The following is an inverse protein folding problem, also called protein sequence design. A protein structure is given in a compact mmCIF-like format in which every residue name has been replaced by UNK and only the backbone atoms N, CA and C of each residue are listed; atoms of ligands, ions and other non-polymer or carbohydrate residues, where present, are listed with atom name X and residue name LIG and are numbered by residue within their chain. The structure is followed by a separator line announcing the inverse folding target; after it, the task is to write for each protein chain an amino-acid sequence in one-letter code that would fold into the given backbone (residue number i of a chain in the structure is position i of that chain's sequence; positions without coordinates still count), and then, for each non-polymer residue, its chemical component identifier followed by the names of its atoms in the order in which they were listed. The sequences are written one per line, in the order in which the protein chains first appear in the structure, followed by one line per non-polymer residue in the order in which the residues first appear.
data_IF_421316919256
#
_entry.id   IF_421316919256
#
_cell.length_a   1.000
_cell.length_b   1.000
_cell.length_c   1.000
_cell.angle_alpha   90.00
_cell.angle_beta   90.00
_cell.angle_gamma   90.00
#
_symmetry.space_group_name_H-M   'P 1'
#
loop_
_entity.id
_entity.type
_entity.pdbx_description
1 polymer ?
#
# COMPACT_ATOMS: atom_id res chain seq x y z
N UNK A 1 15.62 -20.58 22.32
CA UNK A 1 15.61 -20.98 20.61
C UNK A 1 16.21 -20.07 19.62
N UNK A 2 17.07 -20.14 18.80
CA UNK A 2 18.16 -19.83 18.30
C UNK A 2 17.16 -18.79 16.94
N UNK A 3 16.83 -17.54 16.94
CA UNK A 3 15.89 -17.00 15.78
C UNK A 3 16.60 -17.19 14.57
N UNK A 4 16.46 -17.68 13.80
CA UNK A 4 17.22 -17.54 12.21
C UNK A 4 17.16 -16.75 11.43
N UNK A 5 18.13 -15.71 11.88
CA UNK A 5 18.62 -14.58 11.02
C UNK A 5 18.81 -14.37 9.74
N UNK A 6 19.47 -15.66 8.99
CA UNK A 6 20.34 -16.26 8.26
C UNK A 6 19.33 -15.99 7.05
N UNK A 7 18.00 -15.86 6.29
CA UNK A 7 17.30 -16.55 5.66
C UNK A 7 15.97 -15.74 5.18
N UNK A 8 15.41 -14.39 5.43
CA UNK A 8 14.78 -14.00 5.13
C UNK A 8 14.88 -12.09 4.74
N UNK A 9 14.80 -12.04 3.33
CA UNK A 9 14.91 -10.64 2.25
C UNK A 9 13.71 -10.18 2.25
N UNK A 10 13.56 -9.44 2.36
CA UNK A 10 12.23 -8.22 2.12
C UNK A 10 12.59 -7.31 0.91
N UNK A 11 11.88 -7.24 0.07
CA UNK A 11 11.84 -5.97 -0.81
C UNK A 11 10.92 -5.04 -0.45
N UNK A 12 10.68 -3.61 -0.41
CA UNK A 12 9.89 -2.41 -0.59
C UNK A 12 10.73 -1.61 -1.17
N UNK A 13 9.99 -0.73 -1.74
CA UNK A 13 9.41 0.23 -2.54
C UNK A 13 8.48 1.36 -1.92
N UNK A 14 7.66 1.10 -1.20
CA UNK A 14 6.67 1.94 -0.59
C UNK A 14 6.82 2.16 1.28
N UNK A 15 6.05 2.98 1.53
CA UNK A 15 6.18 2.89 3.22
C UNK A 15 5.03 2.19 3.64
N UNK A 16 3.98 1.82 3.14
CA UNK A 16 3.15 0.87 2.98
C UNK A 16 3.13 -0.53 2.87
N UNK A 17 4.22 -0.98 2.01
CA UNK A 17 4.97 -2.32 1.93
C UNK A 17 5.86 -2.12 3.26
N UNK A 18 6.46 -1.50 3.44
CA UNK A 18 7.64 -1.47 4.94
C UNK A 18 6.55 -1.60 5.99
N UNK A 19 5.32 -1.10 6.44
CA UNK A 19 4.63 -1.38 7.16
C UNK A 19 4.45 -2.96 7.48
N UNK A 20 3.31 -3.28 6.01
CA UNK A 20 2.90 -4.82 6.35
C UNK A 20 4.48 -5.73 6.28
N UNK A 21 5.43 -5.30 6.19
CA UNK A 21 7.12 -6.54 5.99
C UNK A 21 6.96 -6.01 7.82
N UNK A 22 6.83 -5.29 8.05
CA UNK A 22 6.87 -5.49 9.78
C UNK A 22 5.86 -6.14 10.71
N UNK A 23 4.27 -5.90 10.24
CA UNK A 23 3.22 -6.24 10.56
C UNK A 23 3.56 -8.05 10.13
N UNK A 24 3.94 -8.40 8.87
CA UNK A 24 4.53 -9.48 9.19
C UNK A 24 5.49 -10.25 9.48
N UNK A 25 6.82 -9.17 9.70
CA UNK A 25 7.96 -10.21 10.40
C UNK A 25 7.22 -10.36 12.23
N UNK A 26 6.57 -9.14 12.60
CA UNK A 26 6.85 -9.71 13.92
C UNK A 26 5.26 -10.62 14.05
N UNK A 27 4.26 -11.25 13.47
CA UNK A 27 3.35 -12.29 13.52
C UNK A 27 4.54 -13.45 13.46
N UNK A 28 5.18 -13.51 12.25
CA UNK A 28 5.98 -14.79 12.08
C UNK A 28 7.17 -14.96 13.20
N UNK A 29 7.70 -14.05 13.90
CA UNK A 29 8.33 -13.97 14.81
C UNK A 29 9.63 -13.50 14.14
N UNK A 30 10.14 -13.60 13.31
CA UNK A 30 10.79 -13.38 12.17
C UNK A 30 11.78 -11.83 12.06
N UNK A 31 13.12 -11.88 12.45
CA UNK A 31 14.36 -10.75 11.76
C UNK A 31 14.39 -11.02 10.33
N UNK A 32 14.22 -9.99 10.25
CA UNK A 32 14.24 -9.34 8.56
C UNK A 32 15.09 -8.77 8.17
N UNK A 33 15.66 -8.77 6.93
CA UNK A 33 16.67 -7.89 6.26
C UNK A 33 15.70 -7.19 5.42
N UNK A 34 15.58 -6.12 5.64
CA UNK A 34 14.76 -4.96 4.67
C UNK A 34 15.61 -4.48 3.62
N UNK A 35 15.29 -4.20 2.51
CA UNK A 35 15.94 -3.82 1.22
C UNK A 35 15.17 -2.74 0.80
N UNK A 36 15.53 -1.47 1.17
CA UNK A 36 14.78 -0.29 0.58
C UNK A 36 15.07 -0.56 -1.15
N UNK A 37 14.22 -0.15 -1.59
CA UNK A 37 14.55 -0.03 -3.21
C UNK A 37 13.42 1.30 -3.14
N UNK A 38 14.61 2.55 -3.20
CA UNK A 38 14.30 3.81 -2.91
C UNK A 38 13.49 4.47 -4.31
N UNK A 39 12.04 5.16 -4.35
CA UNK A 39 11.35 5.86 -5.21
C UNK A 39 12.83 7.25 -5.57
N UNK A 40 11.80 7.80 -6.67
CA UNK A 40 12.12 9.22 -6.48
C UNK A 40 11.60 10.36 -6.18
N UNK A 41 10.56 9.88 -6.14
CA UNK A 41 9.52 10.77 -5.13
C UNK A 41 10.10 11.77 -3.65
N UNK A 42 10.58 12.97 -3.69
CA UNK A 42 11.08 13.06 -2.40
C UNK A 42 10.07 12.89 -1.21
N UNK A 43 8.80 12.99 -1.30
CA UNK A 43 8.29 12.94 0.12
C UNK A 43 7.77 11.41 0.44
N UNK A 44 7.38 10.52 -0.47
CA UNK A 44 7.91 9.23 -0.86
C UNK A 44 9.30 8.53 0.11
N UNK A 45 10.49 9.10 0.02
CA UNK A 45 11.51 9.02 0.43
C UNK A 45 11.68 9.68 1.51
N UNK A 46 11.30 10.30 1.82
CA UNK A 46 10.77 10.77 3.32
C UNK A 46 10.02 10.06 4.01
N UNK A 47 9.56 9.61 3.92
CA UNK A 47 8.53 8.56 4.77
C UNK A 47 8.67 7.14 4.55
N UNK A 48 9.94 6.87 3.88
CA UNK A 48 10.47 5.16 4.25
C UNK A 48 11.63 5.48 4.86
N UNK A 49 12.74 6.98 5.01
CA UNK A 49 13.25 6.98 5.73
C UNK A 49 12.92 6.79 7.41
N UNK A 50 11.68 7.41 7.65
CA UNK A 50 11.02 7.12 8.77
C UNK A 50 10.83 5.51 9.03
N UNK A 51 9.98 5.08 7.92
CA UNK A 51 9.64 3.61 8.47
C UNK A 51 10.87 2.85 8.14
N UNK A 52 12.03 3.38 8.00
CA UNK A 52 13.20 2.86 8.14
C UNK A 52 13.77 2.43 9.57
N UNK A 53 13.83 3.69 9.81
CA UNK A 53 14.32 4.30 11.54
C UNK A 53 12.94 3.21 12.31
N UNK A 54 12.00 3.05 12.33
CA UNK A 54 11.06 1.92 12.74
C UNK A 54 11.35 0.90 12.67
N UNK A 55 12.03 0.52 11.75
CA UNK A 55 12.49 -0.84 11.07
C UNK A 55 13.28 -1.69 12.16
N UNK A 56 14.01 -0.58 12.23
CA UNK A 56 15.37 -0.76 12.46
C UNK A 56 15.39 -0.74 14.42
N UNK A 57 14.58 0.09 14.88
CA UNK A 57 14.36 0.27 16.11
C UNK A 57 13.55 -0.99 16.48
N UNK A 58 12.44 -1.67 15.39
CA UNK A 58 12.19 -3.47 15.76
C UNK A 58 13.18 -4.41 15.90
N UNK A 59 14.41 -4.24 15.44
CA UNK A 59 15.53 -5.19 15.34
C UNK A 59 15.62 -5.66 14.10
N UNK A 60 15.10 -5.15 13.10
CA UNK A 60 15.70 -5.38 11.49
C UNK A 60 16.75 -4.64 11.13
N UNK A 61 17.75 -5.46 10.02
CA UNK A 61 18.18 -5.14 9.15
C UNK A 61 17.27 -4.05 8.13
N UNK A 62 18.09 -3.02 8.07
CA UNK A 62 17.87 -2.40 6.77
C UNK A 62 18.77 -1.74 6.10
N UNK A 63 18.78 -1.95 4.38
CA UNK A 63 19.60 -1.49 3.83
C UNK A 63 19.07 -0.52 2.25
N UNK A 64 19.64 0.22 2.10
CA UNK A 64 19.06 1.52 1.26
C UNK A 64 19.75 0.90 0.23
N UNK A 65 18.77 1.01 -0.90
CA UNK A 65 19.27 0.85 -2.49
C UNK A 65 18.94 2.34 -3.40
N UNK A 66 19.75 2.34 -4.26
CA UNK A 66 18.98 3.72 -4.65
C UNK A 66 19.23 3.09 -6.20
N UNK A 67 17.75 2.32 -6.15
CA UNK A 67 18.01 1.07 -7.43
C UNK A 67 17.25 2.13 -8.49
N UNK A 68 16.68 3.44 -8.86
CA UNK A 68 16.36 4.23 -9.52
C UNK A 68 17.49 5.62 -10.05
N UNK A 69 18.76 5.56 -9.60
CA UNK A 69 19.56 6.42 -10.17
C UNK A 69 20.36 6.92 -11.05
N UNK A 70 19.49 6.06 -11.82
CA UNK A 70 20.37 6.31 -13.87
C UNK A 70 19.97 5.00 -14.09
N UNK A 71 20.61 4.79 -15.49
CA UNK A 71 20.36 3.67 -16.49
C UNK A 71 21.26 2.72 -15.90
N UNK A 72 22.22 2.27 -15.41
CA UNK A 72 22.83 1.35 -14.69
C UNK A 72 22.58 0.82 -13.55
N UNK A 73 21.77 1.38 -13.03
CA UNK A 73 21.13 1.87 -11.27
C UNK A 73 20.84 -0.04 -10.92
N UNK A 74 19.72 -0.29 -11.38
CA UNK A 74 19.09 -1.44 -11.73
C UNK A 74 20.23 -2.63 -12.02
N UNK A 75 21.37 -2.65 -12.51
CA UNK A 75 22.14 -3.44 -12.97
C UNK A 75 22.96 -3.86 -11.76
N UNK A 76 23.38 -2.66 -10.98
CA UNK A 76 24.13 -2.13 -10.05
C UNK A 76 23.66 -3.41 -8.64
N UNK A 77 22.76 -2.89 -8.57
CA UNK A 77 21.38 -3.08 -7.49
C UNK A 77 21.54 -4.62 -7.29
N UNK A 78 21.02 -5.48 -8.18
CA UNK A 78 20.85 -6.57 -8.71
C UNK A 78 22.21 -7.33 -8.50
N UNK A 79 23.66 -6.83 -8.97
CA UNK A 79 24.54 -8.11 -8.94
C UNK A 79 24.98 -7.64 -7.32
N UNK A 80 24.73 -6.59 -6.58
CA UNK A 80 24.96 -6.25 -5.34
C UNK A 80 24.24 -7.03 -4.34
N UNK A 81 23.03 -7.46 -5.04
CA UNK A 81 22.00 -8.18 -4.09
C UNK A 81 22.16 -9.59 -4.54
N UNK A 82 22.49 -10.35 -5.53
CA UNK A 82 22.83 -11.35 -5.70
C UNK A 82 23.51 -12.06 -5.19
N UNK A 83 23.83 -12.42 -4.07
CA UNK A 83 24.83 -13.49 -3.34
C UNK A 83 23.87 -13.09 -2.13
N UNK A 84 23.06 -12.29 -1.07
CA UNK A 84 22.19 -12.13 -0.40
C UNK A 84 20.67 -12.92 -1.17
N UNK A 85 20.48 -12.72 -2.43
CA UNK A 85 19.16 -13.50 -2.37
C UNK A 85 19.65 -14.79 -3.01
N UNK A 86 20.44 -15.48 -3.10
CA UNK A 86 20.73 -16.72 -3.40
C UNK A 86 21.18 -17.40 -2.41
N UNK A 87 21.19 -16.72 -1.57
CA UNK A 87 21.63 -17.25 0.35
C UNK A 87 20.16 -17.49 0.86
N UNK A 88 19.22 -16.85 0.84
CA UNK A 88 18.14 -16.49 0.83
C UNK A 88 16.50 -17.96 1.13
N UNK A 89 17.10 -17.91 1.84
CA UNK A 89 15.56 -19.17 2.15
C UNK A 89 14.38 -18.80 1.94
N UNK A 90 13.98 -17.62 2.31
CA UNK A 90 12.61 -16.62 2.22
C UNK A 90 12.80 -15.49 1.34
N UNK A 91 11.84 -15.26 0.54
CA UNK A 91 12.20 -13.63 0.24
C UNK A 91 10.70 -13.11 0.16
N UNK A 92 10.13 -11.68 1.17
CA UNK A 92 8.70 -11.24 0.90
C UNK A 92 9.19 -9.71 -0.39
N UNK A 93 7.98 -9.66 -0.56
CA UNK A 93 7.64 -8.34 -1.97
C UNK A 93 6.85 -8.22 -0.91
N UNK A 94 6.21 -6.73 -1.62
CA UNK A 94 5.10 -5.63 -1.96
C UNK A 94 4.62 -5.82 -2.77
N UNK A 95 4.74 -5.26 -3.88
CA UNK A 95 4.65 -5.10 -5.31
C UNK A 95 5.05 -6.26 -6.23
N UNK A 96 4.28 -7.39 -6.74
CA UNK A 96 4.49 -8.29 -7.35
C UNK A 96 4.67 -8.14 -9.15
N UNK A 97 3.98 -7.08 -9.38
CA UNK A 97 3.90 -6.13 -10.23
C UNK A 97 5.31 -5.16 -11.15
N UNK A 98 6.33 -4.91 -9.67
CA UNK A 98 7.02 -4.26 -9.51
C UNK A 98 8.28 -5.08 -10.59
N UNK A 99 8.95 -4.32 -11.65
CA UNK A 99 9.87 -4.62 -12.97
C UNK A 99 10.80 -5.05 -11.90
N UNK A 100 11.48 -4.15 -10.66
CA UNK A 100 12.77 -4.65 -10.01
C UNK A 100 12.58 -5.59 -8.90
N UNK A 101 11.42 -5.65 -8.58
CA UNK A 101 11.19 -6.99 -8.11
C UNK A 101 11.32 -8.18 -8.83
N UNK A 102 10.63 -8.71 -9.61
CA UNK A 102 10.69 -9.63 -10.73
C UNK A 102 11.57 -9.92 -11.48
N UNK A 103 12.81 -8.67 -11.94
CA UNK A 103 14.52 -9.13 -11.98
C UNK A 103 14.83 -9.40 -10.75
N UNK A 104 14.69 -8.92 -9.57
CA UNK A 104 15.16 -9.80 -8.40
C UNK A 104 14.66 -11.50 -8.15
N UNK A 105 13.20 -11.65 -8.52
CA UNK A 105 13.01 -12.85 -8.20
C UNK A 105 13.43 -13.95 -9.82
N UNK A 106 14.27 -13.64 -10.53
CA UNK A 106 14.53 -14.37 -11.38
C UNK A 106 15.98 -15.12 -10.59
N UNK A 107 16.39 -14.13 -9.79
CA UNK A 107 17.96 -14.58 -9.30
C UNK A 107 17.66 -15.22 -8.04
N UNK A 108 16.78 -14.92 -7.09
CA UNK A 108 16.49 -16.09 -5.71
C UNK A 108 16.52 -17.76 -6.23
N UNK A 109 16.76 -18.30 -4.82
CA UNK A 109 16.79 -19.49 -4.97
C UNK A 109 15.47 -20.14 -3.96
N UNK A 110 15.11 -19.04 -3.39
CA UNK A 110 14.59 -19.32 -2.52
C UNK A 110 12.78 -20.08 -2.65
N UNK A 111 12.64 -21.19 -1.42
CA UNK A 111 11.51 -21.96 -1.75
C UNK A 111 10.20 -21.17 -0.76
N UNK A 112 10.18 -20.16 -0.57
CA UNK A 112 9.40 -19.83 0.04
C UNK A 112 9.43 -18.18 -0.09
N UNK A 113 8.33 -17.88 -0.95
CA UNK A 113 7.66 -16.21 -1.49
C UNK A 113 6.71 -16.24 -0.63
N UNK A 114 6.62 -14.21 0.35
CA UNK A 114 5.78 -13.52 0.99
C UNK A 114 5.46 -12.67 0.17
N UNK A 115 4.25 -12.42 -0.09
CA UNK A 115 3.26 -11.02 -0.95
C UNK A 115 2.77 -10.82 0.29
N UNK A 116 3.60 -9.53 0.62
CA UNK A 116 2.88 -8.81 1.58
C UNK A 116 2.03 -7.64 0.78
N UNK A 117 0.97 -6.67 1.57
CA UNK A 117 -0.25 -6.22 1.18
C UNK A 117 0.52 -4.71 0.43
N UNK A 118 0.08 -4.33 -0.63
CA UNK A 118 0.06 -2.80 -1.34
C UNK A 118 -0.92 -2.60 -1.62
N UNK A 119 -1.85 -2.17 -1.37
CA UNK A 119 -3.31 -2.15 -1.36
C UNK A 119 -3.77 -2.78 -2.59
N UNK A 120 -3.88 -1.99 -3.94
CA UNK A 120 -4.69 -2.22 -4.73
C UNK A 120 -4.28 -3.32 -5.76
N UNK A 121 -2.99 -3.44 -5.34
CA UNK A 121 -1.83 -4.47 -6.62
C UNK A 121 -1.95 -5.53 -6.03
N UNK A 122 -2.42 -5.70 -4.67
CA UNK A 122 -2.67 -7.01 -4.18
C UNK A 122 -4.17 -7.67 -4.28
N UNK A 123 -4.94 -6.85 -4.44
CA UNK A 123 -5.80 -7.45 -5.44
C UNK A 123 -6.23 -8.03 -6.09
N UNK A 124 -5.81 -6.99 -7.07
CA UNK A 124 -4.99 -6.66 -8.58
C UNK A 124 -4.52 -8.27 -8.59
N UNK A 125 -3.27 -9.17 -7.68
CA UNK A 125 -2.44 -9.91 -7.63
C UNK A 125 -3.24 -11.45 -7.55
N UNK A 126 -4.23 -11.15 -6.86
CA UNK A 126 -5.04 -12.15 -6.30
C UNK A 126 -5.89 -12.79 -7.71
N UNK A 127 -6.77 -11.63 -7.86
CA UNK A 127 -7.42 -11.83 -9.20
C UNK A 127 -6.95 -12.49 -10.42
N UNK A 128 -5.77 -12.18 -10.57
CA UNK A 128 -5.16 -12.89 -11.89
C UNK A 128 -4.42 -14.24 -11.24
N UNK A 129 -3.94 -14.33 -10.23
CA UNK A 129 -3.24 -15.44 -10.36
C UNK A 129 -4.82 -16.41 -9.83
N UNK A 130 -5.68 -16.12 -9.53
CA UNK A 130 -7.15 -16.98 -9.59
C UNK A 130 -7.50 -17.19 -10.55
N UNK A 131 -7.33 -16.66 -11.47
CA UNK A 131 -7.77 -17.02 -12.97
C UNK A 131 -6.55 -17.03 -14.04
N UNK A 132 -5.57 -17.56 -13.07
CA UNK A 132 -4.85 -18.22 -14.43
C UNK A 132 -3.96 -17.10 -15.51
N UNK A 133 -4.37 -15.98 -15.15
CA UNK A 133 -4.10 -14.79 -15.84
C UNK A 133 -2.56 -14.44 -16.07
N UNK A 134 -2.06 -13.41 -16.60
CA UNK A 134 -0.35 -12.88 -16.97
C UNK A 134 -0.47 -11.26 -15.95
N UNK A 135 0.42 -11.75 -15.01
CA UNK A 135 0.94 -10.78 -14.30
C UNK A 135 1.18 -9.71 -15.12
N UNK A 136 0.26 -8.80 -15.85
CA UNK A 136 0.10 -7.62 -16.12
C UNK A 136 -0.89 -6.39 -15.58
N UNK A 137 -0.27 -5.44 -14.68
CA UNK A 137 -0.96 -4.29 -14.53
C UNK A 137 -2.01 -3.50 -15.11
N UNK A 138 -3.00 -4.05 -14.23
CA UNK A 138 -4.11 -3.30 -15.61
C UNK A 138 -4.37 -2.10 -16.07
N UNK A 139 -4.10 -0.96 -15.64
CA UNK A 139 -3.27 0.31 -16.11
C UNK A 139 -2.89 0.19 -17.68
N UNK A 140 -2.41 -1.31 -18.06
CA UNK A 140 -1.33 -1.31 -19.25
C UNK A 140 -2.82 -2.13 -19.88
N UNK A 141 -3.75 -2.71 -19.61
CA UNK A 141 -4.69 -3.50 -20.26
C UNK A 141 -5.52 -2.53 -21.09
N UNK A 142 -5.43 -1.78 -22.28
CA UNK A 142 -6.07 -0.44 -22.66
C UNK A 142 -4.61 -0.08 -24.12
N UNK A 143 -3.51 0.11 -23.26
CA UNK A 143 -2.45 1.07 -24.59
C UNK A 143 -1.78 -0.23 -25.27
N UNK A 144 -1.40 -0.52 -26.44
CA UNK A 144 -1.01 -1.03 -27.37
C UNK A 144 0.55 -1.56 -26.57
N UNK A 145 1.34 -2.36 -26.35
CA UNK A 145 2.34 -2.92 -25.82
C UNK A 145 3.79 -2.03 -26.50
N UNK A 146 4.38 -1.62 -25.61
CA UNK A 146 5.27 -0.49 -26.04
C UNK A 146 6.48 -1.38 -26.10
N UNK A 147 7.54 -1.39 -27.07
CA UNK A 147 8.63 -2.09 -27.25
C UNK A 147 9.49 -2.40 -26.40
N UNK A 148 9.27 -1.67 -25.21
CA UNK A 148 10.21 -2.09 -23.62
C UNK A 148 9.76 -3.01 -22.98
N UNK A 149 8.10 -3.22 -23.29
CA UNK A 149 7.52 -4.52 -22.80
C UNK A 149 7.83 -5.69 -23.47
N UNK A 150 7.63 -5.76 -24.94
CA UNK A 150 7.62 -6.80 -25.01
C UNK A 150 8.72 -7.31 -24.92
N UNK A 151 10.36 -6.68 -24.84
CA UNK A 151 11.20 -7.29 -24.50
C UNK A 151 11.34 -7.63 -23.10
N UNK A 152 10.66 -7.23 -21.71
CA UNK A 152 10.66 -7.59 -20.69
C UNK A 152 9.57 -8.45 -20.38
N UNK A 153 8.89 -9.17 -21.35
CA UNK A 153 8.21 -10.24 -21.40
C UNK A 153 8.85 -11.63 -20.76
N UNK A 154 9.65 -12.11 -21.25
CA UNK A 154 10.70 -13.15 -20.66
C UNK A 154 10.96 -13.13 -18.90
N UNK A 155 11.20 -11.87 -18.87
CA UNK A 155 11.18 -11.66 -17.26
C UNK A 155 10.06 -12.05 -16.45
N UNK A 156 8.94 -11.06 -17.04
CA UNK A 156 7.53 -11.48 -16.38
C UNK A 156 6.98 -12.61 -16.62
N UNK A 157 6.97 -13.42 -17.58
CA UNK A 157 6.91 -14.70 -17.10
C UNK A 157 7.97 -15.75 -16.65
N UNK A 158 9.08 -15.16 -16.41
CA UNK A 158 9.99 -16.23 -14.98
C UNK A 158 9.72 -15.63 -14.13
N UNK A 159 9.19 -14.10 -13.06
CA UNK A 159 8.75 -14.03 -11.93
C UNK A 159 7.68 -14.61 -12.22
N UNK A 160 6.60 -14.61 -12.69
CA UNK A 160 5.21 -15.54 -12.82
C UNK A 160 5.37 -16.60 -12.25
N UNK A 161 5.76 -17.41 -12.66
CA UNK A 161 6.47 -18.73 -12.34
C UNK A 161 7.17 -18.66 -11.41
N UNK A 162 7.88 -18.19 -10.59
CA UNK A 162 8.41 -17.82 -9.78
C UNK A 162 7.11 -17.31 -8.53
N UNK A 163 6.12 -16.85 -8.50
CA UNK A 163 4.91 -16.78 -7.68
C UNK A 163 3.89 -17.42 -7.94
N UNK A 164 4.08 -18.61 -8.77
CA UNK A 164 2.86 -19.95 -8.47
C UNK A 164 3.18 -20.83 -8.00
N UNK A 165 2.70 -21.34 -7.14
CA UNK A 165 2.85 -22.76 -6.31
C UNK A 165 3.46 -23.71 -7.23
N UNK A 166 4.08 -24.92 -6.69
CA UNK A 166 4.19 -25.58 -7.29
C UNK A 166 5.52 -27.16 -6.30
N UNK A 167 6.00 -27.94 -7.19
CA UNK A 167 6.65 -29.00 -6.43
C UNK A 167 7.73 -27.91 -5.40
N UNK A 168 8.09 -27.96 -4.08
CA UNK A 168 9.25 -27.63 -3.57
C UNK A 168 9.45 -25.63 -3.77
N UNK A 169 8.33 -25.35 -4.16
CA UNK A 169 8.01 -24.04 -4.04
C UNK A 169 6.17 -23.13 -3.50
N UNK A 170 6.34 -23.06 -1.90
CA UNK A 170 5.48 -22.19 -1.38
C UNK A 170 5.42 -20.61 -1.58
N UNK A 171 4.19 -20.37 -1.70
CA UNK A 171 3.50 -19.37 -2.03
C UNK A 171 2.59 -18.45 -1.00
N UNK A 172 3.45 -17.60 0.01
CA UNK A 172 2.05 -17.18 0.34
C UNK A 172 1.34 -15.72 0.49
N UNK A 173 0.14 -15.44 0.97
CA UNK A 173 -0.14 -13.77 0.59
C UNK A 173 -0.78 -13.78 2.26
N UNK A 174 -0.31 -12.12 2.73
CA UNK A 174 0.12 -11.80 3.62
C UNK A 174 -1.09 -10.48 3.26
N UNK A 175 -1.67 -10.74 3.71
CA UNK A 175 -3.12 -9.50 3.49
C UNK A 175 -4.19 -9.09 4.36
N UNK A 176 -4.32 -7.24 4.48
CA UNK A 176 -5.59 -7.09 4.80
C UNK A 176 -6.79 -6.75 4.33
N UNK A 177 -6.39 -7.08 3.24
CA UNK A 177 -7.62 -6.96 1.72
C UNK A 177 -8.80 -7.87 1.96
N UNK A 178 -9.88 -7.63 1.20
CA UNK A 178 -10.42 -8.90 1.15
C UNK A 178 -10.24 -9.77 -0.45
N UNK A 179 -10.65 -11.16 0.39
CA UNK A 179 -9.68 -11.73 -0.67
C UNK A 179 -10.87 -12.82 -1.41
N UNK A 180 -11.93 -12.59 -2.40
CA UNK A 180 -13.09 -13.65 -2.87
C UNK A 180 -12.77 -15.52 -3.19
N UNK A 181 -11.45 -14.74 -4.01
CA UNK A 181 -10.79 -16.45 -4.52
C UNK A 181 -9.53 -17.23 -4.09
N UNK A 182 -9.32 -17.97 -3.17
CA UNK A 182 -7.50 -17.94 -2.50
C UNK A 182 -7.09 -19.39 -4.06
N UNK A 183 -6.04 -18.72 -4.86
CA UNK A 183 -5.59 -19.25 -5.86
C UNK A 183 -5.33 -20.41 -5.39
N UNK A 184 -4.88 -21.88 -6.00
CA UNK A 184 -4.62 -23.20 -5.99
C UNK A 184 -3.13 -23.10 -5.04
N UNK A 185 -3.23 -23.78 -4.31
CA UNK A 185 -1.74 -23.88 -4.02
C UNK A 185 -0.85 -22.48 -3.03
N UNK A 186 -1.70 -21.60 -2.79
CA UNK A 186 -1.38 -20.38 -1.90
C UNK A 186 -2.00 -20.27 -0.77
N UNK A 187 -1.31 -20.18 0.61
CA UNK A 187 -1.63 -19.68 1.60
C UNK A 187 -1.66 -18.32 1.67
N UNK A 188 -3.09 -17.93 2.05
CA UNK A 188 -3.49 -16.74 2.45
C UNK A 188 -3.03 -16.54 4.46
N UNK A 189 -2.30 -15.03 4.92
CA UNK A 189 -2.70 -14.90 6.55
C UNK A 189 -3.34 -13.93 6.57
N UNK A 190 -3.94 -13.24 6.80
CA UNK A 190 -4.48 -12.38 7.47
C UNK A 190 -3.68 -10.98 8.07
N UNK A 191 -4.10 -9.89 7.69
CA UNK A 191 -3.03 -8.78 8.43
C UNK A 191 -4.29 -8.29 9.60
N UNK A 192 -3.75 -8.76 10.84
CA UNK A 192 -4.63 -7.69 12.08
C UNK A 192 -3.74 -6.80 12.16
N UNK A 193 -2.66 -6.18 11.30
CA UNK A 193 -2.38 -4.80 12.32
C UNK A 193 -2.32 -5.28 14.17
N UNK A 194 -1.78 -6.00 14.20
CA UNK A 194 -1.02 -6.64 15.35
C UNK A 194 -0.03 -5.93 15.93
N UNK A 195 1.12 -5.80 15.07
CA UNK A 195 2.30 -4.72 15.59
C UNK A 195 2.14 -3.85 15.66
N UNK A 196 1.08 -3.13 15.07
CA UNK A 196 0.73 -1.55 14.41
C UNK A 196 0.10 -1.27 15.81
N UNK A 197 -1.30 -2.11 16.27
CA UNK A 197 -1.72 -1.76 17.12
C UNK A 197 -1.00 -1.71 19.23
N UNK A 198 -0.12 -2.85 18.84
CA UNK A 198 0.56 -3.20 20.05
C UNK A 198 2.03 -2.32 20.30
N UNK A 199 2.67 -1.57 19.45
CA UNK A 199 3.57 -0.49 18.98
C UNK A 199 3.08 0.71 19.57
N UNK A 200 1.57 1.14 19.07
CA UNK A 200 1.50 2.80 19.57
C UNK A 200 0.38 2.84 20.30
N UNK A 201 0.01 1.42 20.50
CA UNK A 201 -0.66 2.15 22.20
C UNK A 201 -2.51 2.66 20.83
N UNK A 202 -3.42 2.62 22.19
CA UNK A 202 -4.71 3.24 21.57
C UNK A 202 -4.19 4.86 21.43
N UNK A 203 -4.93 5.70 20.62
CA UNK A 203 -5.09 6.93 20.00
C UNK A 203 -5.93 7.63 21.13
N UNK A 204 -5.10 8.81 21.59
CA UNK A 204 -6.65 9.67 22.00
C UNK A 204 -7.29 10.28 21.22
N UNK A 205 -8.42 9.82 21.23
CA UNK A 205 -9.77 9.97 20.91
C UNK A 205 -10.52 11.42 21.19
N UNK A 206 -10.90 12.37 20.07
CA UNK A 206 -11.24 13.29 20.12
C UNK A 206 -12.70 13.31 19.83
N UNK A 207 -13.12 14.53 20.17
CA UNK A 207 -14.61 14.85 19.45
C UNK A 207 -14.66 15.47 17.89
N UNK A 208 -15.89 14.94 17.20
CA UNK A 208 -16.09 15.61 16.04
C UNK A 208 -15.51 14.05 14.89
N UNK A 209 -14.84 14.68 13.69
CA UNK A 209 -14.07 13.81 12.86
C UNK A 209 -13.05 14.55 11.87
N UNK A 210 -12.34 13.11 11.26
CA UNK A 210 -11.24 13.54 10.61
C UNK A 210 -11.39 13.09 9.32
N UNK A 211 -10.75 14.18 8.15
CA UNK A 211 -11.08 14.10 6.75
C UNK A 211 -10.14 13.43 6.04
N UNK A 212 -10.04 12.15 5.45
CA UNK A 212 -9.08 11.45 4.55
C UNK A 212 -8.88 12.50 2.62
N UNK A 213 -7.77 12.48 3.16
CA UNK A 213 -7.70 13.31 1.55
C UNK A 213 -7.49 12.26 0.11
N UNK A 214 -7.65 12.78 -0.95
CA UNK A 214 -7.45 11.74 -2.22
C UNK A 214 -6.93 12.43 -3.12
N UNK A 215 -6.49 11.45 -3.96
CA UNK A 215 -5.72 12.21 -5.64
C UNK A 215 -6.59 12.51 -6.37
N UNK A 216 -7.73 12.38 -6.33
CA UNK A 216 -8.80 11.94 -7.62
C UNK A 216 -9.04 13.57 -8.63
N UNK A 217 -8.87 14.55 -7.77
CA UNK A 217 -8.77 15.62 -8.87
C UNK A 217 -7.25 15.78 -9.72
N UNK A 218 -6.44 15.85 -8.57
CA UNK A 218 -5.11 15.44 -9.90
C UNK A 218 -5.18 15.00 -10.52
N UNK A 219 -5.62 13.48 -10.41
CA UNK A 219 -5.78 13.10 -11.57
C UNK A 219 -6.71 13.34 -12.45
N UNK A 220 -7.65 14.35 -12.56
CA UNK A 220 -8.16 14.82 -13.31
C UNK A 220 -9.73 13.64 -12.73
N UNK A 221 -10.16 12.84 -11.94
CA UNK A 221 -11.37 12.16 -12.32
C UNK A 221 -12.42 13.05 -11.35
N UNK A 222 -12.55 13.82 -10.87
CA UNK A 222 -13.06 14.36 -9.64
C UNK A 222 -12.76 16.09 -10.07
N UNK A 223 -13.69 17.04 -10.42
CA UNK A 223 -14.02 18.17 -10.30
C UNK A 223 -13.82 19.34 -9.00
N UNK A 224 -12.55 20.03 -9.20
CA UNK A 224 -12.14 20.31 -7.93
C UNK A 224 -12.79 21.22 -7.18
N UNK A 225 -13.66 22.01 -7.86
CA UNK A 225 -15.21 23.02 -6.78
C UNK A 225 -15.91 22.01 -6.22
N UNK A 226 -16.91 20.87 -6.87
CA UNK A 226 -17.22 20.10 -6.70
C UNK A 226 -16.58 19.19 -4.94
N UNK A 227 -15.29 19.07 -5.48
CA UNK A 227 -14.11 18.35 -4.48
C UNK A 227 -14.45 19.06 -2.76
N UNK A 228 -13.85 20.48 -3.03
CA UNK A 228 -13.92 21.55 -2.25
C UNK A 228 -15.58 21.48 -1.41
N UNK A 229 -16.18 21.60 -2.18
CA UNK A 229 -17.74 21.92 -1.99
C UNK A 229 -17.96 20.67 -0.84
N UNK A 230 -17.91 19.61 -1.35
CA UNK A 230 -18.14 18.13 -0.44
C UNK A 230 -17.43 17.93 1.02
N UNK A 231 -15.63 18.13 0.61
CA UNK A 231 -15.16 18.52 1.82
C UNK A 231 -15.58 19.35 2.52
N UNK A 232 -16.28 20.79 2.53
CA UNK A 232 -16.51 21.76 3.24
C UNK A 232 -18.26 21.06 3.94
N UNK A 233 -18.95 20.24 3.47
CA UNK A 233 -20.51 19.94 3.81
C UNK A 233 -20.13 18.83 4.66
N UNK A 234 -19.07 18.14 4.14
CA UNK A 234 -18.25 17.11 5.28
C UNK A 234 -18.20 17.64 6.39
N UNK A 235 -17.28 18.31 6.65
CA UNK A 235 -16.57 18.79 7.52
C UNK A 235 -17.94 19.38 8.45
N UNK A 236 -18.56 20.36 8.31
CA UNK A 236 -19.86 21.08 8.65
C UNK A 236 -21.13 20.16 9.41
N UNK A 237 -21.43 18.77 8.57
CA UNK A 237 -22.47 17.73 9.01
C UNK A 237 -21.64 16.72 9.91
N UNK A 238 -20.07 16.81 9.82
CA UNK A 238 -19.88 15.64 11.31
C UNK A 238 -18.78 16.28 12.16
N UNK A 239 -18.42 17.75 12.46
CA UNK A 239 -17.66 18.65 13.11
C UNK A 239 -15.87 17.93 12.64
N UNK A 240 -15.65 17.84 11.55
CA UNK A 240 -14.55 17.77 11.18
C UNK A 240 -13.32 18.92 11.78
N UNK A 241 -12.04 18.73 12.00
CA UNK A 241 -11.39 19.43 12.59
C UNK A 241 -10.27 19.57 11.76
N UNK A 242 -9.71 18.20 11.05
CA UNK A 242 -8.25 17.89 10.46
C UNK A 242 -8.58 17.29 8.77
N UNK A 243 -7.56 17.84 8.23
CA UNK A 243 -7.88 16.80 7.27
C UNK A 243 -6.27 16.28 6.52
N UNK A 244 -6.50 15.38 6.51
CA UNK A 244 -5.17 14.66 5.99
C UNK A 244 -4.81 14.35 4.33
N UNK A 245 -4.11 15.26 4.32
CA UNK A 245 -3.88 15.12 2.91
C UNK A 245 -2.95 14.24 2.15
N UNK A 246 -3.58 13.63 1.31
CA UNK A 246 -3.23 12.53 0.43
C UNK A 246 -1.94 13.12 -0.45
N UNK A 247 -0.32 12.44 -0.01
CA UNK A 247 1.21 12.67 -0.67
C UNK A 247 0.93 13.14 -2.26
N UNK A 248 -0.33 13.05 -3.47
CA UNK A 248 -0.50 13.82 -3.98
C UNK A 248 -0.79 15.37 -4.25
N UNK A 249 -1.62 15.68 -3.26
CA UNK A 249 -2.30 16.64 -3.52
C UNK A 249 -1.86 17.72 -3.73
N UNK A 250 -2.00 18.73 -4.50
CA UNK A 250 -1.17 20.09 -4.79
C UNK A 250 -1.34 21.20 -3.54
N UNK A 251 -0.43 21.95 -3.46
CA UNK A 251 -0.26 23.20 -2.60
C UNK A 251 -1.78 23.74 -2.76
N UNK A 252 -1.81 24.46 -3.99
CA UNK A 252 -2.88 25.54 -4.61
C UNK A 252 -4.00 24.83 -3.75
N UNK A 253 -4.33 23.51 -4.79
CA UNK A 253 -5.42 22.97 -3.84
C UNK A 253 -5.63 23.15 -1.99
N UNK A 254 -4.49 22.19 -1.23
CA UNK A 254 -4.59 22.36 0.10
C UNK A 254 -4.91 23.49 0.94
N UNK A 255 -4.16 25.13 0.36
CA UNK A 255 -4.51 26.21 0.79
C UNK A 255 -5.71 26.76 0.30
N UNK A 256 -6.40 26.11 -0.14
CA UNK A 256 -7.87 26.61 -0.86
C UNK A 256 -8.84 25.76 0.26
N UNK A 257 -8.34 24.12 0.36
CA UNK A 257 -9.26 23.65 1.07
C UNK A 257 -9.11 24.07 2.49
N UNK A 258 -8.22 24.79 3.18
CA UNK A 258 -8.17 25.01 4.60
C UNK A 258 -8.52 26.56 4.62
N UNK A 259 -8.63 27.65 3.59
CA UNK A 259 -8.93 28.40 3.91
C UNK A 259 -10.59 28.89 3.85
N UNK A 260 -11.33 27.37 2.68
CA UNK A 260 -12.78 27.43 2.89
C UNK A 260 -13.25 26.52 3.82
N UNK A 261 -12.75 25.70 4.42
CA UNK A 261 -13.28 24.55 5.67
C UNK A 261 -13.06 25.36 6.89
N UNK A 262 -11.89 26.20 7.11
CA UNK A 262 -11.11 25.87 8.50
C UNK A 262 -10.26 24.77 8.99
N UNK A 263 -10.21 23.67 7.93
CA UNK A 263 -9.67 22.47 8.48
C UNK A 263 -8.21 22.34 9.01
N UNK A 264 -7.70 22.41 9.94
CA UNK A 264 -6.09 21.84 9.62
C UNK A 264 -5.75 20.69 8.74
N UNK A 265 -4.80 21.29 7.82
CA UNK A 265 -4.10 20.32 6.61
C UNK A 265 -2.97 19.67 7.29
N UNK A 266 -3.11 18.34 7.55
CA UNK A 266 -2.22 17.75 7.91
C UNK A 266 -1.24 17.06 7.24
N UNK A 267 -0.30 17.61 6.65
CA UNK A 267 0.28 15.96 5.72
C UNK A 267 0.78 14.53 6.56
N UNK A 268 0.40 13.46 6.64
CA UNK A 268 1.33 12.57 7.14
C UNK A 268 2.82 12.00 6.67
N UNK A 269 3.66 11.86 8.15
CA UNK A 269 4.89 11.60 7.88
C UNK A 269 5.28 10.03 7.95
N UNK A 270 4.18 9.30 8.16
CA UNK A 270 3.95 7.71 8.17
C UNK A 270 2.71 7.41 7.36
N UNK A 271 2.30 6.37 7.27
CA UNK A 271 0.68 5.86 6.70
C UNK A 271 0.26 6.04 7.82
N UNK A 272 -1.55 6.19 7.09
CA UNK A 272 -2.08 6.75 7.67
C UNK A 272 -2.79 6.01 9.06
N UNK A 273 -2.65 4.59 9.37
CA UNK A 273 -2.64 3.35 9.85
C UNK A 273 -1.56 3.87 11.26
N UNK A 274 -0.27 4.10 11.17
CA UNK A 274 0.36 4.64 12.03
C UNK A 274 0.09 6.18 12.71
N UNK A 275 -0.45 7.30 11.79
CA UNK A 275 -0.46 8.16 12.65
C UNK A 275 -1.97 8.23 13.18
N UNK A 276 -2.79 7.88 12.47
CA UNK A 276 -4.10 7.53 13.54
C UNK A 276 -4.24 6.33 15.01
N UNK A 277 -2.77 5.55 14.85
CA UNK A 277 -2.55 4.71 16.23
C UNK A 277 -2.12 6.01 16.96
N UNK A 278 -0.88 6.78 16.58
CA UNK A 278 -0.40 8.03 17.35
C UNK A 278 -0.93 9.08 18.29
N UNK A 279 -2.27 9.46 17.02
CA UNK A 279 -2.92 9.98 17.33
C UNK A 279 -2.73 11.40 18.00
N UNK A 280 -3.72 12.59 18.21
CA UNK A 280 -5.47 12.30 18.21
C UNK A 280 -6.08 11.57 17.18
N UNK A 281 -7.27 11.57 17.33
CA UNK A 281 -7.61 11.00 15.91
C UNK A 281 -9.00 11.14 16.36
N UNK A 282 -10.44 11.74 15.30
CA UNK A 282 -11.52 11.77 15.67
C UNK A 282 -12.26 10.74 16.01
N UNK A 283 -13.53 10.92 16.50
CA UNK A 283 -13.98 9.78 17.09
C UNK A 283 -14.85 9.34 15.66
N UNK A 284 -15.15 9.85 14.99
CA UNK A 284 -14.86 9.58 13.28
C UNK A 284 -13.84 9.74 11.88
N UNK A 285 -13.17 8.66 11.30
CA UNK A 285 -12.22 9.32 10.38
C UNK A 285 -12.99 8.56 9.18
N UNK A 286 -13.86 9.66 8.12
CA UNK A 286 -14.20 9.89 6.78
C UNK A 286 -13.13 9.77 5.51
N UNK A 287 -13.52 9.23 5.00
CA UNK A 287 -12.11 8.98 3.99
C UNK A 287 -13.59 9.00 2.55
N UNK A 288 -12.80 9.80 1.74
CA UNK A 288 -13.47 9.22 0.14
C UNK A 288 -12.53 8.33 -0.52
N UNK A 289 -12.98 7.25 -1.06
CA UNK A 289 -12.38 5.88 -1.50
C UNK A 289 -11.63 5.76 -1.86
N UNK A 290 -10.59 4.85 -1.00
CA UNK A 290 -9.17 4.58 -1.23
C UNK A 290 -9.20 3.02 0.10
N UNK A 291 -7.91 2.37 -0.45
CA UNK A 291 -7.71 1.47 0.20
C UNK A 291 -7.53 1.47 1.67
N UNK A 292 -7.13 2.56 2.27
CA UNK A 292 -7.22 3.10 3.78
C UNK A 292 -8.47 2.18 4.94
N UNK A 293 -10.18 2.60 3.45
CA UNK A 293 -11.35 2.35 4.11
C UNK A 293 -11.23 0.55 4.69
N UNK A 294 -9.89 -0.33 4.22
CA UNK A 294 -9.70 -1.69 4.64
C UNK A 294 -9.04 -1.47 5.60
N UNK A 295 -8.10 -0.99 5.73
CA UNK A 295 -6.80 -0.93 6.79
C UNK A 295 -7.25 0.10 8.57
N UNK A 296 -7.59 0.92 8.36
CA UNK A 296 -7.69 1.61 9.24
C UNK A 296 -8.84 1.03 10.62
N UNK A 297 -10.05 0.48 9.93
CA UNK A 297 -11.31 -0.20 11.15
C UNK A 297 -9.83 -1.91 11.82
N UNK A 298 -9.35 -1.97 10.65
CA UNK A 298 -8.67 -3.36 11.39
C UNK A 298 -7.29 -2.77 12.21
N UNK A 299 -6.44 -1.15 11.61
CA UNK A 299 -5.79 -0.29 12.47
C UNK A 299 -6.35 -0.01 14.10
N UNK A 300 -7.34 0.54 13.82
CA UNK A 300 -8.14 0.93 14.90
C UNK A 300 -8.73 0.51 15.95
N UNK A 301 -9.00 -1.20 15.76
CA UNK A 301 -9.82 -1.99 16.44
C UNK A 301 -9.58 -1.76 18.07
N UNK A 302 -10.55 -1.71 18.58
CA UNK A 302 -10.73 -1.50 20.04
C UNK A 302 -10.50 0.05 20.51
N UNK A 303 -10.64 0.80 19.57
CA UNK A 303 -10.13 2.28 20.01
C UNK A 303 -11.22 3.41 20.04
N UNK A 304 -12.66 2.36 19.48
CA UNK A 304 -13.92 3.13 19.58
C UNK A 304 -14.17 4.20 18.13
N UNK A 305 -13.04 3.94 17.45
CA UNK A 305 -12.77 5.13 16.36
C UNK A 305 -13.77 4.56 15.28
N UNK A 306 -14.78 5.00 14.82
CA UNK A 306 -15.30 4.85 13.16
C UNK A 306 -14.85 5.22 12.01
N UNK A 307 -14.75 4.17 11.34
CA UNK A 307 -14.16 4.47 9.81
C UNK A 307 -15.71 4.31 8.81
N UNK A 308 -15.98 5.83 8.14
CA UNK A 308 -16.67 5.83 7.25
C UNK A 308 -16.39 6.04 6.00
N UNK A 309 -16.95 6.01 4.74
CA UNK A 309 -16.95 5.91 3.15
C UNK A 309 -17.88 6.94 2.97
N UNK A 310 -16.50 8.18 2.41
CA UNK A 310 -17.72 9.56 1.83
C UNK A 310 -17.71 8.83 0.24
N UNK A 311 -19.03 8.74 -0.48
CA UNK A 311 -19.34 8.36 -1.93
C UNK A 311 -19.14 9.30 -2.88
N UNK A 312 -18.38 9.30 -3.79
CA UNK A 312 -18.61 9.94 -4.76
C UNK A 312 -19.33 10.28 -5.68
N UNK A 313 -20.42 11.58 -5.64
CA UNK A 313 -21.38 11.54 -6.24
C UNK A 313 -20.85 11.42 -7.97
N UNK A 314 -21.70 10.58 -8.47
CA UNK A 314 -21.53 10.82 -9.91
C UNK A 314 -21.42 11.97 -10.84
N UNK A 315 -22.07 13.10 -10.48
CA UNK A 315 -22.14 14.53 -11.15
C UNK A 315 -20.58 14.99 -10.62
N UNK A 316 -19.47 14.72 -9.52
CA UNK A 316 -18.48 15.12 -9.94
C UNK A 316 -16.87 14.82 -10.32
N UNK A 317 -17.84 13.54 -11.48
CA UNK A 317 -16.91 13.25 -12.12
C UNK A 317 -16.59 14.29 -13.50
N UNK A 318 -15.69 14.43 -14.13
CA UNK A 318 -15.67 15.12 -15.21
C UNK A 318 -16.14 14.41 -16.77
N UNK A 319 -16.22 15.31 -17.58
CA UNK A 319 -15.92 14.52 -18.79
C UNK A 319 -15.18 13.48 -19.34
N UNK A 320 -15.36 12.58 -19.72
CA UNK A 320 -14.06 11.21 -20.46
C UNK A 320 -14.28 10.13 -18.84
N UNK A 321 -13.96 10.41 -17.66
CA UNK A 321 -13.92 9.77 -17.25
C UNK A 321 -14.27 8.06 -17.53
N UNK A 322 -13.20 6.94 -18.15
CA UNK A 322 -13.40 6.00 -18.25
C UNK A 322 -14.47 4.88 -17.41
N UNK A 323 -15.13 4.35 -17.58
CA UNK A 323 -15.69 3.43 -16.88
C UNK A 323 -15.10 2.54 -15.85
N UNK A 324 -13.69 2.53 -16.03
CA UNK A 324 -13.02 1.91 -15.40
C UNK A 324 -12.88 2.63 -14.09
N UNK A 325 -12.61 3.70 -14.07
CA UNK A 325 -11.89 4.61 -12.67
C UNK A 325 -13.92 4.60 -12.17
N UNK A 326 -14.83 4.61 -12.66
CA UNK A 326 -15.92 4.38 -11.42
C UNK A 326 -16.22 3.51 -11.31
N UNK A 327 -15.69 1.50 -11.80
CA UNK A 327 -15.82 0.54 -11.60
C UNK A 327 -15.01 0.46 -10.06
N UNK A 328 -13.69 0.85 -9.86
CA UNK A 328 -13.13 1.03 -8.94
C UNK A 328 -13.14 1.76 -7.89
N UNK A 329 -13.90 2.77 -7.76
CA UNK A 329 -14.35 3.46 -6.64
C UNK A 329 -15.60 2.80 -6.44
N UNK A 330 -16.51 1.97 -6.93
CA UNK A 330 -17.57 1.40 -6.73
C UNK A 330 -17.33 -0.10 -6.25
N UNK A 331 -16.29 -0.54 -6.53
CA UNK A 331 -15.17 -1.89 -6.08
C UNK A 331 -15.01 -1.86 -4.83
N UNK A 332 -14.14 -0.38 -4.09
CA UNK A 332 -13.63 -0.12 -2.82
C UNK A 332 -14.63 0.17 -1.78
N UNK A 333 -15.59 0.70 -2.43
CA UNK A 333 -16.81 0.76 -1.38
C UNK A 333 -17.59 -0.32 -1.05
N UNK A 334 -18.16 -1.43 -2.15
CA UNK A 334 -18.54 -2.28 -1.94
C UNK A 334 -18.02 -3.66 -1.37
N UNK A 335 -16.72 -2.99 -1.42
CA UNK A 335 -15.66 -4.73 -0.25
C UNK A 335 -15.33 -3.79 1.10
N UNK A 336 -15.98 -2.82 1.26
CA UNK A 336 -15.28 -1.95 2.61
C UNK A 336 -15.93 -2.98 3.85
N UNK A 337 -15.58 -4.10 4.39
CA UNK A 337 -16.14 -4.90 5.74
C UNK A 337 -16.40 -3.90 6.67
N UNK A 338 -17.61 -3.46 7.14
CA UNK A 338 -17.62 -2.74 8.63
C UNK A 338 -17.94 -1.53 8.27
N UNK A 339 -17.68 -0.90 7.59
CA UNK A 339 -17.61 0.44 7.36
C UNK A 339 -19.10 1.03 6.80
N UNK A 340 -19.44 2.64 7.49
CA UNK A 340 -20.59 3.13 6.90
C UNK A 340 -20.02 3.63 6.19
N UNK A 341 -21.05 3.57 4.92
CA UNK A 341 -21.30 4.86 3.75
C UNK A 341 -21.92 6.62 4.31
N UNK A 342 -21.41 7.32 4.11
CA UNK A 342 -21.88 8.43 3.85
C UNK A 342 -21.88 9.47 2.96
#
# INVERSE_FOLDING_TARGET
MSRNTSGTLCFVESPVQLLNVLEWAHLDGAEATVVVLSPTDPMTRGQLRRMAELARDDGHTVRWEEARGGPSAPFRTIGGLAPALRGADRVVIGDPFSRYVQLLLTTTRARELVVVDDGTATMEFVSQLARGERLVRWHRRGGRPGARDLVFGPVSAAARRRLTPGPGRRVSLFTSMPVDEVPDGVTITTNAYSWTRERFGPPRVTRGADLVGTSLVETGVVDLDRYLQAVRELAAAHGATRYFAHRREGADKLHRLAGETGLEVVRPDLPLELIARRGPTGATVLSFPSTVVHTLPIALEGTGVKVAVCEIDPAWLTHGVSDHAQGFLRGIVGSARGVRTV
#
